data_IF_214736047324
#
_entry.id   IF_214736047324
#
_cell.length_a   1.000
_cell.length_b   1.000
_cell.length_c   1.000
_cell.angle_alpha   90.00
_cell.angle_beta   90.00
_cell.angle_gamma   90.00
#
_symmetry.space_group_name_H-M   'P 1'
#
loop_
_entity.id
_entity.type
_entity.pdbx_description
1 polymer ?
#
# COMPACT_ATOMS: atom_id res chain seq x y z
N UNK A 1 18.55 -8.59 6.19
CA UNK A 1 17.80 -9.76 5.39
C UNK A 1 16.34 -9.42 6.00
N UNK A 2 15.73 -8.89 4.59
CA UNK A 2 14.44 -8.14 4.53
C UNK A 2 13.89 -9.45 4.79
N UNK A 3 12.89 -9.73 6.14
CA UNK A 3 12.00 -10.69 6.21
C UNK A 3 10.97 -10.94 5.64
N UNK A 4 10.40 -10.24 4.22
CA UNK A 4 9.46 -10.81 3.54
C UNK A 4 10.00 -10.26 2.38
N UNK A 5 9.37 -10.84 0.99
CA UNK A 5 9.61 -11.75 -0.15
C UNK A 5 8.60 -11.50 -1.15
N UNK A 6 8.87 -11.42 -2.36
CA UNK A 6 7.68 -10.99 -3.51
C UNK A 6 6.81 -12.95 -3.56
N UNK A 7 7.64 -13.48 -2.87
CA UNK A 7 7.02 -15.20 -3.17
C UNK A 7 5.69 -15.11 -2.27
N UNK A 8 5.88 -14.43 -1.05
CA UNK A 8 5.07 -14.48 0.55
C UNK A 8 3.85 -13.46 0.09
N UNK A 9 4.29 -12.17 -0.90
CA UNK A 9 3.21 -11.53 -1.45
C UNK A 9 2.42 -11.69 -2.00
N UNK A 10 0.66 -11.66 -1.92
CA UNK A 10 -0.64 -11.46 -2.45
C UNK A 10 -1.01 -10.75 -2.58
N UNK A 11 -1.14 -10.05 -4.39
CA UNK A 11 -2.28 -9.44 -5.34
C UNK A 11 -3.63 -9.53 -4.56
N UNK A 12 -4.06 -8.25 -3.87
CA UNK A 12 -5.37 -8.19 -2.93
C UNK A 12 -6.50 -7.43 -3.61
N UNK A 13 -7.57 -7.23 -3.45
CA UNK A 13 -8.49 -6.41 -4.03
C UNK A 13 -9.11 -5.37 -2.87
N UNK A 14 -8.90 -5.22 -1.59
CA UNK A 14 -9.87 -5.49 -0.60
C UNK A 14 -10.11 -3.84 -0.17
N UNK A 15 -9.08 -3.15 -0.43
CA UNK A 15 -9.58 -1.55 -0.22
C UNK A 15 -10.45 -0.99 -1.66
N UNK A 16 -9.77 -1.67 -2.61
CA UNK A 16 -10.42 -1.35 -4.16
C UNK A 16 -12.31 -2.23 -3.92
N UNK A 17 -12.51 -3.36 -3.14
CA UNK A 17 -14.18 -3.76 -2.82
C UNK A 17 -14.86 -3.29 -2.23
N UNK A 18 -13.79 -1.96 -0.92
CA UNK A 18 -14.41 -1.51 0.00
C UNK A 18 -14.60 0.00 -0.46
N UNK A 19 -13.55 0.54 -0.72
CA UNK A 19 -14.13 2.01 -1.46
C UNK A 19 -14.16 2.17 -2.89
N UNK A 20 -13.57 1.69 -4.05
CA UNK A 20 -13.72 1.84 -5.54
C UNK A 20 -11.61 2.00 -5.70
N UNK A 21 -11.81 2.46 -6.96
CA UNK A 21 -10.37 2.33 -7.72
C UNK A 21 -9.79 3.98 -6.96
N UNK A 22 -10.73 5.00 -6.20
CA UNK A 22 -10.06 5.60 -5.22
C UNK A 22 -10.07 5.73 -3.69
N UNK A 23 -9.33 6.31 -2.87
CA UNK A 23 -9.96 5.94 -1.25
C UNK A 23 -9.80 7.79 -0.74
N UNK A 24 -10.99 8.28 0.02
CA UNK A 24 -10.55 9.55 0.06
C UNK A 24 -10.19 9.18 2.17
N UNK A 25 -9.05 9.77 2.06
CA UNK A 25 -8.27 10.42 3.62
C UNK A 25 -8.25 11.31 4.19
N UNK A 26 -9.01 11.11 5.70
CA UNK A 26 -9.07 11.95 6.27
C UNK A 26 -7.37 12.30 7.09
N UNK A 27 -7.07 13.11 7.22
CA UNK A 27 -5.52 13.70 7.84
C UNK A 27 -6.11 14.02 9.31
N UNK A 28 -5.47 14.13 10.38
CA UNK A 28 -5.25 14.01 11.63
C UNK A 28 -6.05 15.67 12.09
N UNK A 29 -5.56 17.01 10.90
CA UNK A 29 -5.82 18.10 11.08
C UNK A 29 -7.52 18.35 10.37
N UNK A 30 -7.78 16.78 9.59
CA UNK A 30 -9.74 16.88 9.41
C UNK A 30 -9.79 17.28 7.99
N UNK A 31 -8.67 16.78 7.15
CA UNK A 31 -8.68 17.37 5.64
C UNK A 31 -8.72 16.06 4.64
N UNK A 32 -9.37 16.44 4.22
CA UNK A 32 -9.51 15.14 2.90
C UNK A 32 -9.03 15.14 2.26
N UNK A 33 -8.28 14.34 1.78
CA UNK A 33 -7.03 14.42 0.63
C UNK A 33 -8.10 12.96 -0.73
N UNK A 34 -8.04 12.81 -2.01
CA UNK A 34 -8.79 11.66 -2.68
C UNK A 34 -7.24 11.25 -2.92
N UNK A 35 -7.22 9.50 -3.05
CA UNK A 35 -5.55 9.82 -3.14
C UNK A 35 -5.91 8.26 -4.21
N UNK A 36 -5.72 8.14 -5.38
CA UNK A 36 -5.65 6.90 -6.32
C UNK A 36 -4.97 5.23 -5.73
N UNK A 37 -5.52 4.68 -5.81
CA UNK A 37 -5.02 3.26 -5.34
C UNK A 37 -4.43 2.55 -6.66
N UNK A 38 -2.80 2.83 -6.57
CA UNK A 38 -1.81 1.75 -7.58
C UNK A 38 -2.55 0.71 -7.44
N UNK A 39 -2.30 -0.11 -6.12
CA UNK A 39 -1.88 -1.31 -5.81
C UNK A 39 -1.93 -1.38 -4.74
N UNK A 40 -2.12 -2.75 -4.33
CA UNK A 40 -2.54 -3.56 -2.72
C UNK A 40 -2.39 -4.72 -2.49
N UNK A 41 -1.63 -4.82 -1.68
CA UNK A 41 -0.79 -6.51 -1.18
C UNK A 41 -0.99 -7.15 -0.17
N UNK A 42 -0.57 -8.03 0.18
CA UNK A 42 -0.70 -8.86 1.57
C UNK A 42 0.53 -9.42 1.81
N UNK A 43 1.12 -9.31 2.25
CA UNK A 43 2.58 -10.14 3.02
C UNK A 43 2.66 -10.48 4.60
N UNK A 44 2.92 -11.28 4.92
CA UNK A 44 2.93 -11.90 6.41
C UNK A 44 1.68 -12.05 6.96
N UNK A 45 0.15 -11.68 6.32
CA UNK A 45 -0.84 -11.59 7.01
C UNK A 45 -1.20 -10.09 7.65
N UNK A 46 -0.44 -9.07 7.01
CA UNK A 46 -0.57 -7.16 6.93
C UNK A 46 -0.75 -7.28 5.36
N UNK A 47 -1.90 -6.60 5.16
CA UNK A 47 -2.17 -5.42 4.18
C UNK A 47 -1.29 -4.11 3.68
N UNK A 48 -0.90 -4.23 2.64
CA UNK A 48 -0.31 -2.92 2.37
C UNK A 48 -0.99 -2.41 1.23
N UNK A 49 -1.65 -0.67 0.68
CA UNK A 49 -1.64 -0.08 -0.55
C UNK A 49 -0.61 0.64 -0.40
N UNK A 50 -0.47 1.15 -2.20
CA UNK A 50 0.21 1.88 -2.81
C UNK A 50 -0.60 2.56 -3.26
N UNK A 51 -0.73 3.97 -2.47
CA UNK A 51 -1.42 5.12 -3.07
C UNK A 51 -0.38 6.12 -3.53
N UNK A 52 -1.60 6.91 -4.61
CA UNK A 52 -1.02 8.32 -5.35
C UNK A 52 -1.74 9.65 -5.49
N UNK A 53 -1.27 10.45 -4.42
CA UNK A 53 -1.97 11.64 -4.36
C UNK A 53 -2.04 12.57 -6.00
N UNK A 54 -2.88 13.24 -5.81
CA UNK A 54 -4.04 13.64 -7.00
C UNK A 54 -2.99 15.30 -6.68
N UNK A 55 -1.78 15.57 -6.47
CA UNK A 55 -1.08 16.55 -6.10
C UNK A 55 0.15 16.99 -7.54
N UNK A 56 0.66 18.16 -6.91
CA UNK A 56 2.03 18.69 -8.14
C UNK A 56 3.10 17.67 -7.84
N UNK A 57 3.44 17.35 -6.74
CA UNK A 57 4.32 16.62 -6.02
C UNK A 57 3.69 14.89 -5.90
N UNK A 58 4.09 13.95 -6.84
CA UNK A 58 3.65 13.08 -7.17
C UNK A 58 4.39 11.88 -6.74
N UNK A 59 3.97 11.53 -5.55
CA UNK A 59 4.94 10.94 -4.83
C UNK A 59 3.68 9.85 -4.67
N UNK A 60 4.36 8.56 -4.48
CA UNK A 60 3.47 6.96 -4.65
C UNK A 60 3.88 6.82 -2.63
N UNK A 61 2.81 6.70 -1.76
CA UNK A 61 3.05 6.65 -0.51
C UNK A 61 1.86 4.86 -0.19
N UNK A 62 3.06 4.70 0.45
CA UNK A 62 2.84 3.16 0.94
C UNK A 62 2.08 3.05 2.43
N UNK A 63 1.00 2.95 2.64
CA UNK A 63 0.59 2.39 4.10
C UNK A 63 -0.23 1.55 3.93
N UNK A 64 -0.36 0.91 5.58
CA UNK A 64 -0.48 -0.43 5.76
C UNK A 64 -1.91 -0.51 5.89
N UNK A 65 -2.79 -1.53 5.66
CA UNK A 65 -3.71 -1.61 5.44
C UNK A 65 -4.38 -2.42 7.19
N UNK A 66 -5.26 -2.25 7.89
CA UNK A 66 -5.58 -2.32 8.86
C UNK A 66 -6.81 -2.36 9.13
N UNK A 67 -7.97 -3.92 10.07
CA UNK A 67 -9.35 -4.12 9.93
C UNK A 67 -9.97 -3.28 10.91
N UNK A 68 -10.66 -2.18 10.90
CA UNK A 68 -11.20 -1.52 12.22
C UNK A 68 -12.03 -2.51 13.04
N UNK A 69 -12.12 -2.28 14.00
CA UNK A 69 -13.43 -3.10 14.76
C UNK A 69 -14.63 -2.92 13.80
N UNK A 70 -15.15 -2.07 13.37
CA UNK A 70 -16.28 -2.05 12.18
C UNK A 70 -16.15 -3.37 11.01
N UNK A 71 -15.16 -4.20 10.94
CA UNK A 71 -15.01 -4.52 9.61
C UNK A 71 -14.91 -4.03 8.35
N UNK A 72 -14.15 -2.59 8.39
CA UNK A 72 -13.77 -1.86 7.03
C UNK A 72 -12.22 -1.62 7.33
N UNK A 73 -11.71 -1.89 6.08
CA UNK A 73 -10.29 -1.79 5.66
C UNK A 73 -9.74 -0.09 6.53
N UNK A 74 -8.86 0.51 6.89
CA UNK A 74 -8.78 1.36 7.24
C UNK A 74 -7.09 1.48 6.70
N UNK A 75 -6.16 2.93 6.82
CA UNK A 75 -5.48 3.10 6.11
C UNK A 75 -4.41 3.90 7.23
N UNK A 76 -3.09 2.73 7.68
CA UNK A 76 -2.16 3.53 8.72
C UNK A 76 -1.03 4.08 8.13
N UNK A 77 -0.31 5.11 9.07
CA UNK A 77 1.09 5.26 7.87
C UNK A 77 2.07 4.56 8.71
N UNK A 78 3.10 3.95 7.97
CA UNK A 78 4.26 3.32 8.05
C UNK A 78 4.97 4.41 8.86
N UNK A 79 4.74 3.71 10.06
CA UNK A 79 6.20 4.91 11.18
C UNK A 79 7.46 3.94 11.74
N UNK A 80 7.46 3.11 10.87
CA UNK A 80 8.49 2.15 11.08
C UNK A 80 9.77 2.21 9.67
N UNK A 81 10.56 3.06 9.66
CA UNK A 81 11.77 2.96 8.43
C UNK A 81 12.24 1.80 7.88
N UNK A 82 12.39 0.88 8.83
CA UNK A 82 12.91 -0.45 8.54
C UNK A 82 11.89 -1.04 7.83
N UNK A 83 10.40 -1.72 8.42
CA UNK A 83 9.02 -1.70 7.40
C UNK A 83 8.56 -0.99 6.15
N UNK A 84 8.94 0.24 6.09
CA UNK A 84 9.44 0.95 4.80
C UNK A 84 9.79 0.54 3.94
N UNK A 85 11.12 0.15 3.92
CA UNK A 85 12.25 0.44 3.35
C UNK A 85 12.14 -1.20 2.63
N UNK A 86 11.53 -2.17 3.63
CA UNK A 86 11.57 -3.71 3.55
C UNK A 86 10.15 -3.87 2.28
N UNK A 87 8.81 -2.86 2.42
CA UNK A 87 7.64 -3.21 1.51
C UNK A 87 8.19 -2.12 0.22
N UNK A 88 8.94 -1.24 0.51
CA UNK A 88 9.16 -0.66 -1.09
C UNK A 88 10.07 -1.58 -1.59
N UNK A 89 10.81 -1.94 -1.27
CA UNK A 89 11.50 -3.16 -2.30
C UNK A 89 11.22 -4.12 -2.75
N UNK A 90 10.13 -4.45 -1.31
CA UNK A 90 9.22 -5.84 -1.88
C UNK A 90 8.07 -5.36 -3.15
N UNK A 91 8.15 -4.20 -3.62
CA UNK A 91 6.75 -3.52 -4.66
C UNK A 91 7.30 -3.64 -5.69
N UNK A 92 9.22 -3.07 -5.63
CA UNK A 92 9.91 -2.94 -6.78
C UNK A 92 9.70 -4.08 -7.31
N UNK A 93 10.09 -5.02 -6.42
CA UNK A 93 10.61 -6.20 -7.15
C UNK A 93 8.92 -6.90 -7.34
N UNK A 94 7.95 -6.98 -6.99
CA UNK A 94 6.79 -7.32 -7.05
C UNK A 94 5.95 -6.81 -9.07
N UNK A 95 6.89 -5.39 -9.03
CA UNK A 95 6.11 -5.12 -10.18
C UNK A 95 7.40 -5.08 -11.23
N UNK A 96 8.50 -5.13 -10.99
CA UNK A 96 9.33 -5.34 -11.94
C UNK A 96 10.28 -6.18 -11.31
N UNK A 97 9.27 -7.43 -11.88
CA UNK A 97 10.27 -9.27 -11.91
C UNK A 97 11.24 -8.79 -12.78
N UNK A 98 12.27 -9.34 -12.62
CA UNK A 98 13.86 -8.67 -13.10
C UNK A 98 13.32 -9.80 -14.05
N UNK A 99 12.80 -9.51 -15.64
CA UNK A 99 12.60 -10.32 -16.65
C UNK A 99 14.30 -9.85 -17.65
N UNK A 100 15.37 -10.34 -16.96
CA UNK A 100 16.26 -10.53 -17.56
C UNK A 100 16.70 -11.53 -18.49
N UNK A 101 15.46 -11.54 -20.11
CA UNK A 101 16.38 -12.19 -21.00
C UNK A 101 15.42 -11.58 -22.42
N UNK A 102 15.71 -11.01 -23.09
CA UNK A 102 15.79 -10.79 -24.91
C UNK A 102 16.98 -10.40 -25.46
#
# INVERSE_FOLDING_TARGET
MTDVSADQAVWTSRLKEAYGETVELEDEQGKSSIYDIIAEFEVGGIGYAVLKGTGKDVEYEILRIVVSPNGLPELENIVDDEEWEDISELYDEMTFPVDDAE
#
